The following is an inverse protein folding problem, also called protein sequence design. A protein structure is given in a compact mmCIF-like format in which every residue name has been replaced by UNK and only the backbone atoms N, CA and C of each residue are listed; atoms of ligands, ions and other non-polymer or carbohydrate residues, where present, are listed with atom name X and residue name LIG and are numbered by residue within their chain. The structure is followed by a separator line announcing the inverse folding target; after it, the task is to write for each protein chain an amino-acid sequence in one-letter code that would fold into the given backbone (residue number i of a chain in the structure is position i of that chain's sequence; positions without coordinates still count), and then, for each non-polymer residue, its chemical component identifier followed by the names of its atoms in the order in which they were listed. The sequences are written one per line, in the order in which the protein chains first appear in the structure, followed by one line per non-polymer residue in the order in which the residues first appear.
data_IF_776766460963
#
_entry.id   IF_776766460963
#
_cell.length_a   1.000
_cell.length_b   1.000
_cell.length_c   1.000
_cell.angle_alpha   90.00
_cell.angle_beta   90.00
_cell.angle_gamma   90.00
#
_symmetry.space_group_name_H-M   'P 1'
#
loop_
_entity.id
_entity.type
_entity.pdbx_description
1 polymer ?
#
# COMPACT_ATOMS: atom_id res chain seq x y z
N UNK A 1 28.07 -4.89 4.80
CA UNK A 1 26.79 -3.79 3.95
C UNK A 1 25.34 -3.05 4.76
N UNK A 2 25.20 -1.39 4.50
CA UNK A 2 24.37 -1.05 5.12
C UNK A 2 22.86 -1.98 4.87
N UNK A 3 21.79 -2.09 5.82
CA UNK A 3 20.69 -2.60 5.13
C UNK A 3 19.88 -1.85 4.26
N UNK A 4 18.97 -2.30 3.36
CA UNK A 4 18.75 -1.91 2.31
C UNK A 4 16.76 -2.22 2.07
N UNK A 5 16.07 -1.26 1.84
CA UNK A 5 14.71 -1.51 2.19
C UNK A 5 14.14 -0.81 0.71
N UNK A 6 12.80 -1.18 0.55
CA UNK A 6 11.80 -0.66 -0.54
C UNK A 6 10.84 0.30 0.37
N UNK A 7 10.78 1.34 -0.56
CA UNK A 7 9.71 2.23 0.00
C UNK A 7 8.67 2.27 -1.24
N UNK A 8 7.27 2.27 -0.75
CA UNK A 8 6.77 2.56 -1.87
C UNK A 8 5.04 3.28 -1.61
N UNK A 9 5.04 4.59 -2.75
CA UNK A 9 4.46 5.59 -2.43
C UNK A 9 2.78 5.06 -2.98
N UNK A 10 2.00 4.76 -2.21
CA UNK A 10 0.59 4.24 -3.07
C UNK A 10 -0.19 5.78 -4.20
N UNK A 11 -0.17 6.94 -3.02
CA UNK A 11 -0.67 8.33 -3.90
C UNK A 11 -0.15 8.59 -5.15
N UNK A 12 1.46 7.78 -5.45
CA UNK A 12 2.31 8.43 -6.72
C UNK A 12 1.79 7.55 -7.72
N UNK A 13 1.35 5.86 -7.33
CA UNK A 13 0.70 4.48 -8.23
C UNK A 13 -0.53 4.85 -8.97
N UNK A 14 -0.30 5.17 -10.46
CA UNK A 14 -0.69 5.50 -11.11
C UNK A 14 -1.71 3.91 -12.16
N UNK A 15 -1.23 2.39 -11.48
CA UNK A 15 -1.37 1.36 -11.89
C UNK A 15 -0.79 0.90 -12.93
N UNK A 16 -0.07 1.73 -13.73
CA UNK A 16 0.54 1.60 -15.15
C UNK A 16 0.98 0.08 -15.65
N UNK A 17 0.96 -0.59 -14.34
CA UNK A 17 2.00 -2.48 -14.26
C UNK A 17 3.39 -2.16 -15.11
N UNK A 18 4.00 -1.10 -15.31
CA UNK A 18 5.20 -1.05 -15.96
C UNK A 18 6.32 -2.04 -14.98
N UNK A 19 6.50 -1.98 -13.81
CA UNK A 19 7.06 -2.50 -12.25
C UNK A 19 7.15 -4.00 -13.14
N UNK A 20 5.49 -4.83 -12.78
CA UNK A 20 5.18 -5.91 -13.23
C UNK A 20 6.02 -6.47 -14.85
N UNK A 21 5.89 -6.16 -15.58
CA UNK A 21 6.47 -6.00 -17.06
C UNK A 21 7.91 -6.23 -16.84
N UNK A 22 8.61 -5.23 -16.50
CA UNK A 22 9.96 -5.21 -16.42
C UNK A 22 10.65 -6.34 -15.43
N UNK A 23 9.82 -6.41 -14.20
CA UNK A 23 10.33 -7.30 -13.52
C UNK A 23 9.68 -8.87 -14.43
N UNK A 24 9.32 -9.13 -15.01
CA UNK A 24 9.15 -10.58 -15.74
C UNK A 24 10.16 -10.43 -16.42
N UNK A 25 10.43 -9.31 -17.33
CA UNK A 25 10.98 -9.51 -18.39
C UNK A 25 12.89 -9.44 -18.21
N UNK A 26 12.95 -9.04 -17.01
CA UNK A 26 14.38 -8.83 -16.62
C UNK A 26 14.85 -10.75 -15.91
N UNK A 27 13.67 -11.58 -15.70
CA UNK A 27 13.90 -12.77 -14.97
C UNK A 27 13.49 -13.88 -15.72
N UNK A 28 12.54 -13.24 -16.84
CA UNK A 28 12.14 -14.69 -17.56
C UNK A 28 13.07 -14.86 -18.77
N UNK A 29 13.54 -16.15 -18.96
CA UNK A 29 14.47 -17.02 -19.79
C UNK A 29 16.38 -16.49 -18.85
N UNK A 30 16.21 -16.11 -17.92
CA UNK A 30 18.03 -15.08 -17.55
C UNK A 30 17.89 -16.17 -16.14
N UNK A 31 19.05 -16.55 -15.73
CA UNK A 31 19.32 -17.08 -14.72
C UNK A 31 20.32 -16.32 -14.12
N UNK A 32 19.99 -15.39 -13.34
CA UNK A 32 20.81 -14.77 -11.73
C UNK A 32 21.59 -15.98 -10.79
N UNK A 33 21.99 -16.70 -11.23
CA UNK A 33 23.33 -17.59 -10.28
C UNK A 33 24.09 -16.71 -9.28
N UNK A 34 24.18 -16.95 -7.71
CA UNK A 34 23.10 -17.87 -6.85
C UNK A 34 22.07 -17.20 -6.90
N UNK A 35 21.10 -16.27 -7.03
CA UNK A 35 19.93 -15.66 -6.27
C UNK A 35 18.84 -16.25 -7.29
N UNK A 36 19.07 -16.56 -8.29
CA UNK A 36 17.55 -17.10 -8.84
C UNK A 36 17.94 -18.06 -10.24
N UNK A 37 16.81 -18.81 -10.71
CA UNK A 37 16.68 -19.42 -12.07
C UNK A 37 15.73 -18.74 -12.46
N UNK A 38 15.27 -19.13 -14.41
CA UNK A 38 14.28 -18.37 -14.48
C UNK A 38 13.16 -18.33 -14.11
N UNK A 39 12.51 -17.41 -14.27
CA UNK A 39 10.69 -17.40 -14.27
C UNK A 39 10.13 -18.36 -15.12
N UNK A 40 8.91 -18.85 -14.98
CA UNK A 40 8.26 -19.11 -16.66
C UNK A 40 7.80 -18.12 -16.93
N UNK A 41 7.58 -18.15 -18.59
CA UNK A 41 6.88 -17.40 -19.36
C UNK A 41 5.76 -16.48 -18.95
N UNK A 42 4.78 -17.11 -18.49
CA UNK A 42 3.78 -16.94 -17.69
C UNK A 42 2.82 -16.57 -15.97
N UNK A 43 2.40 -16.19 -15.70
CA UNK A 43 1.81 -16.64 -14.22
C UNK A 43 3.10 -15.12 -13.02
N UNK A 44 3.44 -15.71 -11.88
CA UNK A 44 4.48 -15.56 -11.18
C UNK A 44 4.67 -14.43 -11.45
N UNK A 45 4.11 -13.43 -10.95
CA UNK A 45 4.61 -12.02 -10.95
C UNK A 45 4.58 -11.66 -9.55
N UNK A 46 6.69 -11.64 -9.25
CA UNK A 46 7.39 -11.04 -8.17
C UNK A 46 6.89 -10.01 -7.44
N UNK A 47 6.36 -8.97 -8.40
CA UNK A 47 5.80 -7.71 -7.90
C UNK A 47 4.32 -7.87 -8.68
N UNK A 48 3.29 -7.31 -7.92
CA UNK A 48 1.62 -7.31 -8.70
C UNK A 48 0.84 -6.29 -8.25
N UNK A 49 0.70 -5.29 -8.91
CA UNK A 49 -0.17 -4.14 -8.77
C UNK A 49 -1.65 -4.30 -8.37
N UNK A 50 -1.87 -4.25 -7.74
CA UNK A 50 -3.36 -4.59 -6.62
C UNK A 50 -4.24 -2.97 -7.12
N UNK A 51 -5.40 -3.84 -8.00
CA UNK A 51 -6.42 -2.25 -7.63
C UNK A 51 -7.51 -2.65 -6.70
N UNK A 52 -7.34 -1.79 -6.00
CA UNK A 52 -8.74 -1.57 -5.07
C UNK A 52 -9.58 -0.32 -5.30
N UNK A 53 -10.68 -0.91 -5.49
CA UNK A 53 -11.78 0.12 -5.69
C UNK A 53 -13.25 0.40 -4.39
N UNK A 54 -13.25 1.19 -3.63
CA UNK A 54 -13.83 1.57 -2.67
C UNK A 54 -14.57 2.72 -2.39
N UNK A 55 -15.65 2.46 -2.00
CA UNK A 55 -16.52 3.43 -2.21
C UNK A 55 -18.20 3.15 -2.44
N UNK A 56 -18.93 3.86 -3.12
CA UNK A 56 -20.10 3.54 -3.82
C UNK A 56 -20.34 4.73 -4.65
N UNK A 57 -20.75 4.29 -6.02
CA UNK A 57 -21.53 5.54 -6.33
C UNK A 57 -22.59 6.03 -5.79
N UNK A 58 -22.10 7.25 -6.19
CA UNK A 58 -21.53 8.20 -7.53
C UNK A 58 -20.05 8.25 -7.01
N UNK A 59 -19.68 8.33 -5.05
CA UNK A 59 -18.02 8.60 -4.63
C UNK A 59 -17.25 7.18 -4.68
N UNK A 60 -16.32 7.33 -5.72
CA UNK A 60 -15.60 5.77 -5.50
C UNK A 60 -14.41 6.11 -6.06
N UNK A 61 -13.40 5.37 -5.25
CA UNK A 61 -12.27 5.59 -4.98
C UNK A 61 -11.14 4.53 -5.80
N UNK A 62 -10.40 4.38 -6.57
CA UNK A 62 -9.42 3.55 -7.11
C UNK A 62 -7.85 3.82 -6.43
N UNK A 63 -7.47 2.76 -6.03
CA UNK A 63 -6.17 2.61 -5.84
C UNK A 63 -5.71 1.37 -5.94
N UNK A 64 -3.72 2.07 -6.28
CA UNK A 64 -3.10 0.57 -7.06
C UNK A 64 -1.91 0.54 -5.97
N UNK A 65 -1.89 -0.85 -5.55
CA UNK A 65 -0.80 -1.38 -4.81
C UNK A 65 0.43 -1.95 -5.10
N UNK A 66 1.48 -1.65 -5.77
CA UNK A 66 2.30 -2.53 -6.18
C UNK A 66 3.13 -3.35 -5.15
N UNK A 67 2.30 -4.49 -4.43
CA UNK A 67 2.99 -5.46 -3.41
C UNK A 67 3.77 -6.51 -4.23
N UNK A 68 5.20 -6.24 -3.48
CA UNK A 68 5.98 -7.63 -3.74
C UNK A 68 6.43 -8.36 -2.60
N UNK A 69 7.69 -8.86 -2.03
CA UNK A 69 7.91 -9.80 -1.38
C UNK A 69 8.10 -8.46 -0.19
N UNK A 70 7.94 -8.92 0.81
CA UNK A 70 8.05 -7.77 2.07
C UNK A 70 9.43 -8.02 2.81
N UNK A 71 10.30 -8.63 2.48
CA UNK A 71 11.58 -9.18 3.10
C UNK A 71 12.07 -9.39 4.28
N UNK A 72 10.77 -9.48 5.26
CA UNK A 72 10.29 -9.07 6.39
C UNK A 72 11.73 -10.03 7.45
N UNK A 73 11.77 -9.36 8.55
CA UNK A 73 12.69 -9.70 9.03
C UNK A 73 12.58 -11.29 10.19
N UNK A 74 10.96 -11.26 10.28
CA UNK A 74 10.62 -12.42 11.14
C UNK A 74 9.91 -13.26 9.92
N UNK A 75 10.56 -13.42 8.74
CA UNK A 75 9.93 -14.21 7.90
C UNK A 75 9.32 -15.84 7.77
N UNK A 76 8.08 -15.89 7.96
CA UNK A 76 7.35 -17.40 7.67
C UNK A 76 7.88 -17.93 7.33
N UNK A 77 8.13 -17.93 6.26
CA UNK A 77 9.03 -18.56 5.08
C UNK A 77 10.35 -19.45 5.41
N UNK A 78 10.78 -18.61 5.91
CA UNK A 78 12.32 -18.51 6.44
C UNK A 78 12.49 -19.87 7.86
N UNK A 79 11.15 -19.68 8.47
CA UNK A 79 10.91 -20.90 9.54
C UNK A 79 10.30 -21.80 8.96
N UNK A 80 9.84 -22.11 7.79
CA UNK A 80 9.17 -23.30 7.42
C UNK A 80 9.72 -24.11 6.30
N UNK A 81 11.19 -23.72 6.11
CA UNK A 81 11.47 -23.97 5.00
C UNK A 81 12.74 -24.91 5.67
N UNK A 82 12.71 -26.60 5.87
CA UNK A 82 13.06 -27.72 6.34
C UNK A 82 14.88 -27.80 5.70
N UNK A 83 14.94 -27.22 4.42
CA UNK A 83 16.30 -27.13 3.99
C UNK A 83 17.37 -26.12 4.07
N UNK A 84 16.57 -25.37 4.55
CA UNK A 84 17.41 -24.13 5.21
C UNK A 84 17.48 -23.64 3.85
N UNK A 85 16.77 -23.46 2.89
CA UNK A 85 17.25 -22.84 1.12
C UNK A 85 16.63 -21.35 1.39
N UNK A 86 15.90 -20.83 2.33
CA UNK A 86 15.61 -19.32 2.56
C UNK A 86 16.70 -18.78 3.33
N UNK A 87 17.22 -18.06 2.46
CA UNK A 87 18.13 -17.23 3.07
C UNK A 87 17.98 -15.41 3.37
N UNK A 88 18.71 -15.14 3.83
CA UNK A 88 18.67 -13.63 4.34
C UNK A 88 20.38 -12.94 4.19
N UNK A 89 20.38 -12.34 3.10
CA UNK A 89 21.60 -11.22 2.56
C UNK A 89 21.71 -10.14 3.81
N UNK A 90 23.25 -9.90 3.69
CA UNK A 90 23.91 -9.30 4.43
C UNK A 90 23.23 -7.74 4.60
N UNK A 91 22.58 -7.39 3.53
CA UNK A 91 21.57 -6.16 3.35
C UNK A 91 20.31 -6.22 3.49
N UNK A 92 20.00 -7.70 4.27
CA UNK A 92 18.82 -7.64 5.03
C UNK A 92 17.58 -8.27 3.58
N UNK A 93 17.85 -8.38 2.46
CA UNK A 93 17.01 -9.09 1.63
C UNK A 93 17.29 -10.46 1.99
N UNK A 94 16.04 -11.05 1.54
CA UNK A 94 15.58 -12.31 1.62
C UNK A 94 15.34 -13.04 0.64
N UNK A 95 16.16 -14.31 0.31
CA UNK A 95 16.29 -15.10 -0.99
C UNK A 95 15.82 -16.56 -0.75
N UNK A 96 15.19 -16.77 -2.42
CA UNK A 96 15.74 -18.61 -1.80
C UNK A 96 16.84 -19.20 -2.88
N UNK A 97 17.28 -19.78 -1.98
CA UNK A 97 18.42 -20.26 -3.04
C UNK A 97 17.60 -21.53 -3.97
N UNK A 98 18.19 -21.25 -4.90
CA UNK A 98 17.45 -22.46 -6.24
C UNK A 98 18.33 -23.66 -6.20
N UNK A 99 19.30 -23.86 -5.37
CA UNK A 99 20.03 -25.18 -5.74
C UNK A 99 19.63 -26.19 -4.31
N UNK A 100 19.68 -25.13 -2.78
CA UNK A 100 18.98 -25.85 -1.72
C UNK A 100 17.43 -26.32 -1.73
N UNK A 101 16.70 -26.01 -2.62
CA UNK A 101 15.33 -25.68 -2.41
C UNK A 101 14.53 -27.14 -3.40
N UNK A 102 14.28 -28.00 -2.50
CA UNK A 102 13.37 -28.82 -3.11
C UNK A 102 12.25 -28.97 -3.31
N UNK A 103 11.43 -27.73 -3.38
CA UNK A 103 10.40 -27.34 -4.10
C UNK A 103 8.73 -28.24 -3.23
N UNK A 104 9.20 -28.14 -1.81
CA UNK A 104 7.99 -29.05 -0.68
C UNK A 104 6.97 -28.00 -0.73
N UNK A 105 6.78 -26.80 -0.80
CA UNK A 105 5.76 -25.93 -1.23
C UNK A 105 5.61 -25.53 0.35
N UNK A 106 6.24 -25.54 1.36
CA UNK A 106 5.80 -25.27 2.63
C UNK A 106 6.00 -23.75 3.08
N UNK A 107 7.12 -23.08 2.14
CA UNK A 107 7.29 -21.80 2.11
C UNK A 107 6.26 -20.81 1.92
N UNK A 108 5.40 -21.20 1.00
CA UNK A 108 4.36 -20.53 -0.04
C UNK A 108 3.01 -20.79 0.69
N UNK A 109 2.92 -21.91 1.53
CA UNK A 109 1.95 -21.81 2.39
C UNK A 109 1.69 -20.75 4.15
N UNK A 110 3.17 -20.85 3.94
CA UNK A 110 3.82 -19.95 5.20
C UNK A 110 4.06 -18.47 5.25
N UNK A 111 3.49 -18.08 3.79
CA UNK A 111 3.54 -16.50 3.46
C UNK A 111 2.38 -15.66 3.92
N UNK A 112 2.37 -14.80 4.46
CA UNK A 112 0.86 -14.26 4.68
C UNK A 112 0.33 -13.51 3.73
N UNK A 113 1.67 -12.99 3.06
CA UNK A 113 1.09 -11.97 1.86
C UNK A 113 0.81 -12.58 0.36
N UNK A 114 1.19 -14.17 0.39
CA UNK A 114 0.74 -14.35 -0.69
C UNK A 114 1.93 -14.47 -2.13
N UNK A 115 2.94 -14.30 -1.76
CA UNK A 115 3.92 -14.05 -2.83
C UNK A 115 5.08 -14.48 -2.88
N UNK A 116 5.30 -15.90 -2.49
CA UNK A 116 5.89 -17.17 -3.13
C UNK A 116 4.90 -18.35 -4.34
N UNK A 117 5.87 -18.10 -5.50
CA UNK A 117 5.34 -18.85 -5.92
C UNK A 117 6.41 -20.18 -6.57
N UNK A 118 5.40 -21.47 -6.55
CA UNK A 118 6.06 -22.68 -6.62
C UNK A 118 6.21 -22.39 -8.63
N UNK A 119 7.74 -22.73 -9.14
CA UNK A 119 7.84 -23.34 -10.24
C UNK A 119 7.77 -24.55 -11.24
N UNK A 120 6.75 -25.02 -11.36
CA UNK A 120 6.46 -26.60 -11.31
C UNK A 120 7.38 -27.43 -12.12
N UNK A 121 8.05 -26.74 -13.52
CA UNK A 121 8.73 -27.31 -14.31
C UNK A 121 10.28 -27.12 -13.95
N UNK A 122 10.83 -26.62 -12.96
CA UNK A 122 12.17 -26.72 -12.14
C UNK A 122 11.68 -27.29 -10.76
N UNK A 123 10.44 -27.50 -10.31
CA UNK A 123 10.70 -28.09 -8.75
C UNK A 123 11.00 -26.95 -7.54
N UNK A 124 11.08 -25.82 -7.66
CA UNK A 124 11.13 -24.96 -6.89
C UNK A 124 9.87 -23.50 -6.61
N UNK A 125 10.59 -23.24 -5.41
CA UNK A 125 9.77 -21.95 -4.86
C UNK A 125 10.70 -20.69 -5.35
N UNK A 126 9.65 -19.77 -6.03
CA UNK A 126 10.59 -18.42 -6.45
C UNK A 126 9.69 -16.84 -6.04
N UNK A 127 10.55 -16.20 -5.81
CA UNK A 127 9.70 -15.01 -5.46
C UNK A 127 10.78 -13.48 -5.57
N UNK A 128 10.31 -12.28 -5.47
CA UNK A 128 11.14 -11.40 -5.25
C UNK A 128 12.73 -11.44 -4.80
N UNK A 129 13.56 -10.92 -5.07
CA UNK A 129 15.11 -11.24 -4.44
C UNK A 129 15.47 -9.84 -4.37
N UNK A 130 14.87 -9.17 -4.76
CA UNK A 130 15.03 -7.57 -4.68
C UNK A 130 16.22 -7.06 -5.60
N UNK A 131 16.32 -8.04 -6.93
CA UNK A 131 17.29 -7.97 -8.25
C UNK A 131 18.41 -8.03 -7.50
N UNK A 132 18.75 -8.98 -6.52
CA UNK A 132 20.45 -9.17 -5.91
C UNK A 132 20.98 -9.34 -6.81
N UNK A 133 21.07 -9.57 -7.96
CA UNK A 133 22.67 -9.93 -9.18
C UNK A 133 22.95 -7.93 -9.56
N UNK A 134 21.52 -6.77 -9.56
CA UNK A 134 21.66 -5.91 -10.08
C UNK A 134 21.97 -5.02 -9.17
N UNK A 135 21.59 -5.20 -7.59
CA UNK A 135 22.05 -4.38 -6.32
C UNK A 135 23.44 -4.74 -6.59
N UNK A 136 24.26 -5.92 -6.14
CA UNK A 136 25.24 -6.65 -6.54
C UNK A 136 26.30 -5.31 -7.70
N UNK A 137 25.94 -5.25 -8.74
CA UNK A 137 26.76 -4.71 -9.50
C UNK A 137 26.50 -2.97 -9.57
N UNK A 138 25.67 -2.09 -8.57
CA UNK A 138 25.35 -1.30 -8.16
C UNK A 138 24.68 -0.46 -8.46
N UNK A 139 23.54 -1.60 -9.61
CA UNK A 139 21.93 -0.82 -10.01
C UNK A 139 20.87 -0.94 -9.10
N UNK A 140 19.70 -0.33 -9.35
CA UNK A 140 18.50 -0.01 -8.85
C UNK A 140 17.84 -1.83 -9.32
N UNK A 141 17.12 -2.39 -7.88
CA UNK A 141 16.51 -3.24 -8.86
C UNK A 141 15.03 -2.81 -10.02
N UNK A 142 14.86 -3.71 -10.66
CA UNK A 142 14.66 -2.93 -12.10
C UNK A 142 12.75 -2.62 -11.71
N UNK A 143 12.12 -2.68 -10.67
CA UNK A 143 10.87 -2.26 -10.57
C UNK A 143 10.97 -0.78 -9.98
N UNK A 144 11.79 -0.75 -9.35
CA UNK A 144 12.12 0.59 -8.80
C UNK A 144 13.05 1.81 -10.21
N UNK A 145 13.69 1.07 -11.12
CA UNK A 145 14.27 1.73 -12.20
C UNK A 145 13.86 2.17 -12.85
N UNK A 146 12.30 2.00 -13.49
CA UNK A 146 11.37 1.77 -14.49
C UNK A 146 10.16 2.55 -13.73
N UNK A 147 10.29 2.70 -12.91
CA UNK A 147 9.41 3.60 -12.04
C UNK A 147 8.43 4.87 -12.48
N UNK A 148 7.68 5.54 -13.70
CA UNK A 148 8.02 6.83 -14.03
C UNK A 148 7.71 8.12 -13.21
N UNK A 149 6.92 7.23 -12.09
CA UNK A 149 6.22 8.15 -11.29
C UNK A 149 6.99 8.61 -10.04
N UNK A 150 8.04 7.90 -9.75
CA UNK A 150 8.97 7.59 -8.46
C UNK A 150 7.98 6.79 -7.48
N UNK A 151 6.70 6.16 -8.03
CA UNK A 151 6.52 4.97 -6.41
C UNK A 151 6.80 4.11 -5.81
N UNK A 152 7.88 3.65 -6.42
CA UNK A 152 8.86 2.71 -5.89
C UNK A 152 9.93 2.99 -5.92
N UNK A 153 10.77 3.25 -4.34
CA UNK A 153 12.08 3.71 -4.44
C UNK A 153 12.96 2.36 -3.74
N UNK A 154 14.82 2.66 -3.68
CA UNK A 154 15.53 1.49 -3.09
C UNK A 154 16.39 1.88 -2.74
N UNK A 155 16.74 2.26 -1.54
CA UNK A 155 18.08 3.16 -0.92
C UNK A 155 18.36 1.89 0.45
N UNK A 156 19.05 3.02 1.18
CA UNK A 156 19.56 2.00 2.24
C UNK A 156 18.78 2.79 3.85
N UNK A 157 18.64 1.93 4.59
CA UNK A 157 17.46 1.98 5.62
C UNK A 157 18.03 2.94 6.69
N UNK A 158 18.48 4.50 6.03
CA UNK A 158 18.79 5.22 7.32
C UNK A 158 17.56 5.56 8.02
N UNK A 159 16.87 5.48 8.67
CA UNK A 159 15.84 5.94 9.39
C UNK A 159 15.31 7.49 9.57
N UNK A 160 16.29 8.17 9.42
CA UNK A 160 16.25 9.56 9.50
C UNK A 160 16.45 10.13 7.50
N UNK A 161 16.26 9.73 6.45
CA UNK A 161 16.26 9.93 4.93
C UNK A 161 14.36 9.96 4.84
N UNK A 162 13.47 9.05 5.81
CA UNK A 162 12.40 8.81 4.92
C UNK A 162 11.55 9.77 5.72
N UNK A 163 11.62 10.07 7.05
CA UNK A 163 11.41 10.90 7.74
C UNK A 163 11.23 12.65 7.70
N UNK A 164 11.95 12.64 5.94
CA UNK A 164 12.26 14.20 6.03
C UNK A 164 11.47 14.65 4.28
N UNK A 165 10.09 14.20 4.38
CA UNK A 165 9.40 14.86 3.29
C UNK A 165 8.61 15.90 3.91
N UNK A 166 8.10 17.28 3.73
CA UNK A 166 7.30 17.88 3.94
C UNK A 166 5.87 17.79 4.63
N UNK A 167 5.40 16.52 4.32
CA UNK A 167 4.05 16.12 4.60
C UNK A 167 3.90 14.99 5.46
N UNK A 168 3.07 15.36 6.71
CA UNK A 168 2.72 14.31 8.09
C UNK A 168 2.77 12.98 7.04
N UNK A 169 2.94 12.91 6.28
CA UNK A 169 3.10 10.82 5.74
C UNK A 169 3.68 10.36 6.65
N UNK A 170 3.41 9.66 7.74
CA UNK A 170 4.37 8.44 8.18
C UNK A 170 4.42 6.96 7.11
N UNK A 171 5.12 6.62 7.37
CA UNK A 171 5.51 5.30 6.69
C UNK A 171 4.73 4.34 7.01
N UNK A 172 4.27 3.57 7.19
CA UNK A 172 3.36 2.71 7.34
C UNK A 172 3.82 1.21 6.67
N UNK A 173 3.51 0.00 7.62
CA UNK A 173 3.78 -1.39 7.48
C UNK A 173 2.86 -1.53 6.88
N UNK A 174 2.85 -2.51 5.91
CA UNK A 174 1.75 -3.66 4.77
C UNK A 174 1.18 -4.75 6.01
N UNK A 175 -0.10 -4.84 6.58
CA UNK A 175 -0.59 -5.60 6.83
C UNK A 175 0.48 -5.86 8.33
N UNK A 176 0.17 -5.08 9.42
CA UNK A 176 1.02 -4.89 10.63
C UNK A 176 0.67 -6.11 11.48
N UNK A 177 -0.66 -6.78 11.51
CA UNK A 177 -1.26 -7.73 12.21
C UNK A 177 -0.28 -9.09 12.22
N UNK A 178 0.45 -9.02 10.64
CA UNK A 178 1.10 -10.56 10.55
C UNK A 178 2.92 -10.55 11.26
N UNK A 179 2.91 -9.42 12.08
CA UNK A 179 3.83 -9.41 12.88
C UNK A 179 5.25 -9.69 12.15
N UNK A 180 5.41 -9.71 10.93
CA UNK A 180 6.51 -10.05 10.00
C UNK A 180 7.78 -9.37 10.22
N UNK A 181 7.45 -7.86 10.88
CA UNK A 181 8.38 -6.87 10.43
C UNK A 181 9.05 -6.61 9.05
N UNK A 182 8.38 -5.96 8.11
CA UNK A 182 8.62 -5.78 6.98
C UNK A 182 9.62 -5.08 6.32
N UNK A 183 10.94 -5.10 5.55
CA UNK A 183 11.44 -4.11 5.38
C UNK A 183 10.98 -3.22 3.62
N UNK A 184 10.01 -3.60 3.54
CA UNK A 184 9.36 -2.55 2.31
C UNK A 184 8.13 -1.58 3.28
N UNK A 185 8.85 -0.52 3.35
CA UNK A 185 7.96 0.48 3.71
C UNK A 185 6.47 1.06 3.04
N UNK A 186 5.58 1.71 3.43
CA UNK A 186 4.66 2.47 2.74
C UNK A 186 3.93 3.41 2.74
N UNK A 187 3.99 4.38 2.04
CA UNK A 187 3.09 5.52 2.38
C UNK A 187 1.41 5.86 1.30
N UNK A 188 1.00 6.10 2.23
CA UNK A 188 -0.32 6.85 1.66
C UNK A 188 -1.34 5.00 1.40
N UNK A 189 -0.79 4.08 2.10
CA UNK A 189 -2.31 3.26 2.35
C UNK A 189 -3.80 3.65 2.26
N UNK A 190 -4.61 2.84 1.64
CA UNK A 190 -5.77 3.24 1.23
C UNK A 190 -6.18 3.15 2.85
N UNK A 191 -6.94 4.40 3.70
CA UNK A 191 -7.65 4.34 4.87
C UNK A 191 -8.92 4.69 5.18
N UNK A 192 -10.40 4.50 5.81
CA UNK A 192 -11.79 4.93 5.37
C UNK A 192 -11.58 6.46 5.50
N UNK A 193 -12.51 7.04 4.96
CA UNK A 193 -13.05 8.06 4.61
C UNK A 193 -14.26 8.27 4.92
N UNK A 194 -14.56 9.63 4.95
CA UNK A 194 -16.38 10.41 5.35
C UNK A 194 -16.57 11.48 3.80
N UNK A 195 -17.64 10.97 3.37
CA UNK A 195 -17.44 12.10 2.27
C UNK A 195 -19.39 12.03 2.28
N UNK A 196 -19.68 13.18 1.21
CA UNK A 196 -20.85 13.54 1.22
C UNK A 196 -21.09 14.87 0.23
N UNK A 197 -22.22 15.01 0.22
CA UNK A 197 -22.39 16.44 -0.48
C UNK A 197 -23.41 17.68 0.18
N UNK A 198 -23.27 18.75 0.33
CA UNK A 198 -23.96 20.10 1.00
C UNK A 198 -24.91 20.85 0.30
N UNK A 199 -26.22 20.91 0.63
CA UNK A 199 -27.55 22.00 -0.15
C UNK A 199 -28.22 22.08 0.81
N UNK A 200 -28.67 23.15 -0.02
CA UNK A 200 -29.98 24.55 0.54
C UNK A 200 -31.07 24.04 0.56
N UNK A 201 -31.88 23.41 1.67
CA UNK A 201 -32.83 22.73 1.58
C UNK A 201 -34.19 23.64 0.93
N UNK A 202 -33.96 25.34 0.85
CA UNK A 202 -34.45 26.13 -0.15
C UNK A 202 -34.72 26.01 -1.09
N UNK A 203 -33.53 26.35 -2.05
CA UNK A 203 -32.99 26.45 -3.37
C UNK A 203 -32.58 25.31 -4.07
N UNK A 204 -32.78 24.22 -3.33
CA UNK A 204 -31.68 23.17 -3.72
C UNK A 204 -29.99 22.96 -4.95
N UNK A 205 -29.66 24.59 -4.02
CA UNK A 205 -28.16 24.78 -4.79
C UNK A 205 -26.84 24.29 -4.05
N UNK A 206 -25.94 23.98 -4.37
CA UNK A 206 -25.00 23.23 -3.44
C UNK A 206 -24.16 24.33 -2.58
N UNK A 207 -23.64 24.37 -0.77
CA UNK A 207 -23.36 24.70 -0.51
C UNK A 207 -21.54 24.81 -0.35
N UNK A 208 -20.96 25.38 -0.89
CA UNK A 208 -19.75 25.80 -0.80
C UNK A 208 -18.78 26.42 0.18
N UNK A 209 -17.26 25.75 0.70
CA UNK A 209 -17.08 26.46 1.43
C UNK A 209 -17.77 26.33 3.16
N UNK A 210 -17.98 25.37 3.33
CA UNK A 210 -18.34 25.35 4.46
C UNK A 210 -17.70 23.72 4.88
N UNK A 211 -17.12 24.31 6.52
CA UNK A 211 -16.18 23.56 7.30
C UNK A 211 -17.04 22.37 7.89
N UNK A 212 -16.46 21.32 7.17
CA UNK A 212 -16.73 20.15 7.92
C UNK A 212 -15.56 19.01 8.89
N UNK A 213 -15.75 18.93 10.02
CA UNK A 213 -15.05 18.22 10.66
C UNK A 213 -15.18 17.17 11.42
N UNK A 214 -13.78 16.45 11.13
CA UNK A 214 -14.68 14.73 12.14
C UNK A 214 -13.57 14.52 13.51
N UNK A 215 -14.25 14.66 14.51
CA UNK A 215 -13.62 14.31 15.72
C UNK A 215 -13.70 12.92 15.90
N UNK A 216 -12.55 11.92 16.59
CA UNK A 216 -12.56 10.64 16.32
C UNK A 216 -12.86 11.10 17.89
N UNK A 217 -14.31 10.08 18.59
CA UNK A 217 -14.56 9.58 20.16
C UNK A 217 -13.48 9.30 21.06
N UNK A 218 -12.16 8.39 20.50
CA UNK A 218 -11.74 7.67 21.31
C UNK A 218 -11.17 9.19 21.97
N UNK A 219 -9.70 9.42 21.04
CA UNK A 219 -8.60 10.65 21.52
C UNK A 219 -8.66 12.07 21.13
N UNK A 220 -9.95 12.36 20.99
CA UNK A 220 -10.70 14.01 19.91
C UNK A 220 -9.90 14.54 18.89
N UNK A 221 -9.15 13.91 18.05
CA UNK A 221 -8.20 13.94 16.99
C UNK A 221 -9.32 14.63 16.41
N UNK A 222 -8.96 15.93 15.75
CA UNK A 222 -10.02 15.94 14.68
C UNK A 222 -9.45 16.95 13.30
N UNK A 223 -9.82 16.23 12.36
CA UNK A 223 -9.71 16.51 10.81
C UNK A 223 -10.80 17.37 10.21
N UNK A 224 -10.24 18.80 9.19
CA UNK A 224 -11.81 19.13 9.10
C UNK A 224 -10.95 19.18 7.70
N UNK A 225 -12.46 19.79 6.73
CA UNK A 225 -12.49 20.26 5.43
C UNK A 225 -13.39 21.11 5.05
N UNK A 226 -12.84 21.65 3.94
CA UNK A 226 -13.94 22.69 3.21
C UNK A 226 -14.57 21.62 2.32
N UNK A 227 -15.93 22.27 2.35
CA UNK A 227 -16.46 21.59 0.60
C UNK A 227 -16.72 22.48 -0.37
N UNK A 228 -16.26 21.55 -1.30
CA UNK A 228 -15.58 22.16 -2.66
C UNK A 228 -16.83 22.96 -3.45
N UNK A 229 -16.23 23.44 -4.64
CA UNK A 229 -17.68 24.51 -5.48
C UNK A 229 -18.73 23.80 -6.22
N UNK A 230 -18.57 22.17 -5.89
CA UNK A 230 -19.63 21.24 -6.25
C UNK A 230 -20.59 21.15 -4.80
N UNK A 231 -20.20 21.55 -3.74
CA UNK A 231 -20.69 21.03 -2.21
C UNK A 231 -19.94 19.62 -1.67
N UNK A 232 -19.23 19.44 -2.18
CA UNK A 232 -18.52 17.91 -1.87
C UNK A 232 -17.46 18.63 -1.07
N UNK A 233 -18.09 17.13 -0.14
CA UNK A 233 -16.57 17.12 0.37
C UNK A 233 -15.79 15.84 0.83
N UNK A 234 -14.86 15.55 1.56
CA UNK A 234 -14.09 13.87 1.80
C UNK A 234 -13.23 14.55 2.79
N UNK A 235 -13.43 13.76 4.02
CA UNK A 235 -12.85 13.91 5.09
C UNK A 235 -12.12 12.38 5.14
N UNK A 236 -10.25 12.24 4.75
CA UNK A 236 -9.51 11.10 4.47
C UNK A 236 -8.48 10.54 5.38
N UNK A 237 -8.47 9.08 5.70
CA UNK A 237 -7.05 8.68 6.02
C UNK A 237 -7.49 8.42 7.79
N UNK A 238 -8.55 8.21 7.99
CA UNK A 238 -9.20 8.24 9.29
C UNK A 238 -9.41 6.64 9.69
N UNK A 239 -9.07 6.23 10.90
CA UNK A 239 -8.72 5.08 11.73
C UNK A 239 -10.13 4.44 11.09
N UNK A 240 -9.55 2.70 11.13
CA UNK A 240 -10.93 1.86 10.77
C UNK A 240 -11.77 1.61 11.85
N UNK A 241 -13.14 0.89 11.83
CA UNK A 241 -13.28 0.75 13.17
C UNK A 241 -13.48 1.99 14.32
N UNK A 242 -14.01 3.15 13.99
CA UNK A 242 -13.59 4.60 14.64
C UNK A 242 -15.07 5.30 14.98
N UNK A 243 -15.54 5.91 15.62
CA UNK A 243 -16.35 6.33 15.89
C UNK A 243 -15.89 7.36 15.67
N UNK A 244 -16.82 8.33 14.68
CA UNK A 244 -16.06 9.74 14.43
C UNK A 244 -17.59 10.71 14.83
N UNK A 245 -17.46 11.97 15.67
CA UNK A 245 -18.49 12.71 15.22
C UNK A 245 -18.03 14.08 14.38
N UNK A 246 -19.05 13.98 13.30
CA UNK A 246 -19.34 14.73 12.30
C UNK A 246 -20.09 16.30 12.30
N UNK A 247 -19.36 17.11 12.39
CA UNK A 247 -20.09 18.91 12.69
C UNK A 247 -19.82 20.02 11.42
N UNK A 248 -20.89 19.59 10.93
CA UNK A 248 -20.48 20.79 9.51
C UNK A 248 -20.99 22.52 9.89
N UNK A 249 -20.63 22.96 9.81
CA UNK A 249 -21.00 24.61 10.03
C UNK A 249 -20.18 25.64 8.22
N UNK A 250 -21.24 26.24 8.13
CA UNK A 250 -21.34 27.58 7.14
C UNK A 250 -22.33 28.97 8.13
N UNK A 251 -21.58 30.02 7.81
CA UNK A 251 -22.02 31.41 8.17
C UNK A 251 -23.41 31.20 7.00
N UNK A 252 -24.51 31.38 7.94
CA UNK A 252 -26.29 31.78 7.69
C UNK A 252 -26.71 30.32 7.34
N UNK A 253 -26.35 29.04 8.15
CA UNK A 253 -26.83 28.07 8.39
C UNK A 253 -26.83 27.71 9.46
N UNK A 254 -27.78 26.57 9.83
CA UNK A 254 -27.97 25.92 10.94
C UNK A 254 -26.62 25.18 10.92
N UNK A 255 -26.15 24.20 12.23
CA UNK A 255 -25.16 23.37 12.08
C UNK A 255 -25.54 22.34 12.29
N UNK A 256 -25.09 21.18 11.59
CA UNK A 256 -25.16 19.58 10.96
C UNK A 256 -24.26 18.92 11.93
N UNK A 257 -24.88 18.12 12.80
CA UNK A 257 -24.02 17.09 13.54
C UNK A 257 -24.46 15.35 13.42
N UNK A 258 -23.38 14.49 12.87
CA UNK A 258 -23.82 13.39 13.01
C UNK A 258 -22.74 12.56 13.34
N UNK A 259 -23.08 10.99 14.23
CA UNK A 259 -21.54 9.98 14.40
C UNK A 259 -21.93 8.88 13.50
N UNK A 260 -20.67 9.03 12.88
CA UNK A 260 -20.17 8.06 11.70
C UNK A 260 -19.42 6.87 12.11
N UNK A 261 -19.29 5.85 11.99
CA UNK A 261 -18.72 5.05 12.47
C UNK A 261 -17.60 4.39 10.78
N UNK A 262 -16.32 4.37 10.93
CA UNK A 262 -15.71 3.80 9.91
C UNK A 262 -15.54 2.47 9.95
N UNK A 263 -16.20 1.30 9.82
CA UNK A 263 -16.03 -0.36 9.08
C UNK A 263 -15.98 -0.16 7.95
N UNK A 264 -15.54 0.93 6.71
CA UNK A 264 -15.63 1.06 5.76
C UNK A 264 -15.36 2.59 5.50
N UNK A 265 -15.32 2.27 4.26
CA UNK A 265 -15.78 3.95 3.50
C UNK A 265 -17.15 4.58 3.75
N UNK A 266 -17.17 5.59 4.36
CA UNK A 266 -18.80 6.18 4.23
C UNK A 266 -19.20 7.05 3.86
N UNK A 267 -20.35 6.96 2.83
CA UNK A 267 -20.82 8.06 2.20
C UNK A 267 -22.16 8.49 2.80
N UNK A 268 -22.24 9.62 2.73
CA UNK A 268 -23.41 10.19 3.66
C UNK A 268 -24.40 10.80 2.94
N UNK A 269 -24.36 10.59 1.98
CA UNK A 269 -24.98 11.48 0.50
C UNK A 269 -24.89 12.71 0.64
N UNK A 270 -26.59 13.67 0.30
CA UNK A 270 -26.43 14.42 0.23
C UNK A 270 -27.23 14.77 1.56
N UNK A 271 -26.67 16.26 2.00
CA UNK A 271 -26.94 16.40 3.72
C UNK A 271 -27.81 17.40 3.19
N UNK A 272 -28.85 18.06 3.56
CA UNK A 272 -29.58 19.01 2.99
C UNK A 272 -29.76 20.20 4.72
N UNK A 273 -28.77 21.42 4.24
CA UNK A 273 -28.68 22.10 5.39
C UNK A 273 -29.81 23.03 5.35
N UNK A 274 -30.37 23.73 6.83
CA UNK A 274 -31.40 25.16 6.49
C UNK A 274 -30.95 26.11 7.27
N UNK A 275 -31.19 27.29 6.32
CA UNK A 275 -31.09 28.62 6.95
C UNK A 275 -31.04 29.10 8.25
N UNK A 276 -30.30 29.46 8.92
CA UNK A 276 -30.31 30.07 10.16
C UNK A 276 -31.35 30.85 10.56
#
# INVERSE_FOLDING_TARGET
MTAKSFFVDVDKCTGCKLCMIACKDEHVGSAYMPWTKPQPDTGHFWINVLSLERGRIPRVRLSHLPVLCQHCENAPCMKACPDNAIKRRGDGLVWIDPVSCNGCNLCQQACPYGIIYMNDELRIAQKCTGCAHRVDAGALPRCAEVCPHGAIAFTEETGSAIDKGDDDRRLETYHPEYQTKPRVFWQGLPKPWIAGALVDTQSDEVISGAIVTATDLINDACISVESDGFGDFRIARLQENRKYAVAIRKDGYQNFRAIVTTDGDQDMGDIALRRA
#
